data_IF_936467238682
#
_entry.id   IF_936467238682
#
_cell.length_a   1.000
_cell.length_b   1.000
_cell.length_c   1.000
_cell.angle_alpha   90.00
_cell.angle_beta   90.00
_cell.angle_gamma   90.00
#
_symmetry.space_group_name_H-M   'P 1'
#
loop_
_entity.id
_entity.type
_entity.pdbx_description
1 polymer ?
#
# COMPACT_ATOMS: atom_id res chain seq x y z
N UNK A 1 -10.07 32.32 15.43
CA UNK A 1 -9.63 32.11 14.58
C UNK A 1 -8.16 30.96 14.71
N UNK A 2 -8.03 29.68 14.91
CA UNK A 2 -6.79 29.30 15.25
C UNK A 2 -5.54 28.88 14.09
N UNK A 3 -4.74 29.45 14.46
CA UNK A 3 -3.71 29.98 13.59
C UNK A 3 -2.43 28.62 13.67
N UNK A 4 -2.57 27.92 12.41
CA UNK A 4 -1.35 27.19 11.77
C UNK A 4 -0.04 27.20 11.93
N UNK A 5 1.05 26.75 13.11
CA UNK A 5 1.72 27.07 13.15
C UNK A 5 3.17 25.85 12.72
N UNK A 6 3.97 26.10 11.38
CA UNK A 6 4.67 25.02 10.86
C UNK A 6 5.61 24.32 11.74
N UNK A 7 5.40 23.36 11.11
CA UNK A 7 6.99 22.40 12.00
C UNK A 7 8.38 23.05 12.12
N UNK A 8 8.84 22.50 13.23
CA UNK A 8 10.34 23.40 12.85
C UNK A 8 11.63 22.74 11.63
N UNK A 9 12.57 23.19 11.13
CA UNK A 9 13.19 22.81 9.53
C UNK A 9 13.96 22.42 9.96
N UNK A 10 14.53 22.08 11.77
CA UNK A 10 15.62 21.80 11.92
C UNK A 10 15.47 20.10 13.24
N UNK A 11 14.31 20.08 12.82
CA UNK A 11 14.09 18.64 13.65
C UNK A 11 14.22 17.51 12.80
N UNK A 12 14.45 16.55 13.34
CA UNK A 12 14.79 15.41 12.63
C UNK A 12 13.76 14.11 13.72
N UNK A 13 13.23 13.87 12.99
CA UNK A 13 11.97 12.58 13.29
C UNK A 13 11.70 11.63 12.38
N UNK A 14 12.41 10.15 12.95
CA UNK A 14 12.18 9.46 12.06
C UNK A 14 11.45 8.37 13.12
N UNK A 15 10.30 7.86 12.28
CA UNK A 15 9.51 7.14 13.06
C UNK A 15 10.53 5.54 13.23
N UNK A 16 9.98 4.81 14.33
CA UNK A 16 10.26 3.11 14.47
C UNK A 16 10.21 2.76 13.19
N UNK A 17 9.08 2.86 12.76
CA UNK A 17 8.77 1.87 11.39
C UNK A 17 7.92 3.08 9.85
N UNK A 18 7.87 2.44 9.01
CA UNK A 18 7.30 3.40 7.88
C UNK A 18 5.77 3.35 8.42
N UNK A 19 5.49 2.48 8.95
CA UNK A 19 3.82 2.32 9.46
C UNK A 19 3.55 3.30 9.87
N UNK A 20 4.23 4.44 10.70
CA UNK A 20 4.40 4.92 11.86
C UNK A 20 4.12 6.39 11.09
N UNK A 21 4.78 6.72 9.38
CA UNK A 21 4.53 7.77 8.65
C UNK A 21 2.60 7.43 8.14
N UNK A 22 2.13 6.70 8.57
CA UNK A 22 0.31 6.45 7.75
C UNK A 22 -0.62 6.44 9.19
N UNK A 23 -1.26 7.75 9.35
CA UNK A 23 -1.96 7.74 9.91
C UNK A 23 -3.41 6.69 10.63
N UNK A 24 -3.72 6.44 11.86
CA UNK A 24 -4.51 5.33 11.95
C UNK A 24 -5.50 5.37 10.98
N UNK A 25 -5.93 6.40 10.89
CA UNK A 25 -7.32 7.01 10.34
C UNK A 25 -7.37 7.05 8.50
N UNK A 26 -6.14 6.67 7.96
CA UNK A 26 -5.77 6.47 6.75
C UNK A 26 -6.32 4.81 5.40
N UNK A 27 -7.49 5.51 4.78
CA UNK A 27 -7.92 4.13 3.88
C UNK A 27 -7.00 3.10 3.45
N UNK A 28 -6.04 3.50 3.66
CA UNK A 28 -4.73 2.32 3.46
C UNK A 28 -4.81 1.76 4.03
N UNK A 29 -5.19 1.72 5.60
CA UNK A 29 -5.13 0.31 6.60
C UNK A 29 -6.72 -0.13 6.27
N UNK A 30 -7.14 -0.22 5.85
CA UNK A 30 -8.67 -0.59 5.36
C UNK A 30 -8.60 -1.77 4.05
N UNK A 31 -7.26 -0.99 3.19
CA UNK A 31 -7.41 -1.74 1.89
C UNK A 31 -6.57 -2.97 2.25
N UNK A 32 -5.83 -2.92 3.51
CA UNK A 32 -4.83 -3.71 3.75
C UNK A 32 -5.59 -4.76 4.50
N UNK A 33 -6.47 -4.51 5.34
CA UNK A 33 -7.31 -5.55 5.96
C UNK A 33 -8.00 -6.13 5.00
N UNK A 34 -8.78 -5.41 4.38
CA UNK A 34 -10.07 -5.85 3.14
C UNK A 34 -8.69 -7.16 2.45
N UNK A 35 -8.01 -6.55 1.96
CA UNK A 35 -7.35 -7.69 0.73
C UNK A 35 -6.54 -8.97 2.00
N UNK A 36 -5.86 -8.70 2.86
CA UNK A 36 -5.79 -9.55 3.88
C UNK A 36 -6.71 -10.75 4.12
N UNK A 37 -8.13 -10.24 4.31
CA UNK A 37 -9.23 -11.10 4.58
C UNK A 37 -9.40 -11.92 3.33
N UNK A 38 -9.82 -11.30 2.19
CA UNK A 38 -10.09 -11.47 0.76
C UNK A 38 -9.14 -12.77 0.72
N UNK A 39 -7.93 -12.87 0.56
CA UNK A 39 -7.06 -13.92 0.87
C UNK A 39 -7.36 -15.11 1.56
N UNK A 40 -7.73 -14.99 2.97
CA UNK A 40 -7.88 -15.81 3.45
C UNK A 40 -8.94 -16.37 3.14
N UNK A 41 -9.98 -16.27 3.03
CA UNK A 41 -11.38 -16.73 2.44
C UNK A 41 -11.53 -17.38 1.25
N UNK A 42 -10.47 -16.97 -0.10
CA UNK A 42 -10.39 -17.34 -1.33
C UNK A 42 -8.70 -17.74 -1.51
N UNK A 43 -7.94 -18.95 -0.70
CA UNK A 43 -6.82 -18.95 -0.58
C UNK A 43 -6.39 -19.64 -2.44
N UNK A 44 -7.02 -19.86 -3.48
CA UNK A 44 -7.25 -20.11 -4.66
C UNK A 44 -6.56 -18.78 -5.61
N UNK A 45 -6.96 -18.07 -5.25
CA UNK A 45 -6.63 -16.75 -5.80
C UNK A 45 -5.50 -16.63 -6.08
N UNK A 46 -4.73 -16.79 -4.84
CA UNK A 46 -3.10 -16.88 -5.05
C UNK A 46 -2.69 -18.41 -6.09
N UNK A 47 -2.97 -18.34 -7.03
CA UNK A 47 -2.32 -19.71 -8.14
C UNK A 47 -0.96 -19.49 -7.98
N UNK A 48 -0.83 -20.64 -8.66
CA UNK A 48 1.19 -20.88 -8.08
C UNK A 48 1.59 -19.98 -9.27
N UNK A 49 2.07 -18.68 -9.36
CA UNK A 49 2.43 -17.22 -10.26
C UNK A 49 4.10 -17.18 -9.26
N UNK A 50 5.13 -17.70 -10.61
CA UNK A 50 6.83 -17.25 -9.33
C UNK A 50 7.02 -18.86 -9.27
N UNK A 51 6.89 -19.83 -9.77
CA UNK A 51 7.11 -20.98 -9.22
C UNK A 51 8.44 -21.60 -10.18
N UNK A 52 8.47 -20.64 -11.12
CA UNK A 52 9.71 -20.78 -12.30
C UNK A 52 10.86 -20.64 -11.61
N UNK A 53 12.09 -21.83 -11.75
CA UNK A 53 13.50 -21.31 -10.74
C UNK A 53 14.32 -20.11 -12.11
N UNK A 54 13.79 -19.83 -13.15
CA UNK A 54 14.17 -18.74 -13.70
C UNK A 54 13.27 -17.47 -14.13
N UNK A 55 14.13 -16.61 -14.34
CA UNK A 55 13.68 -15.21 -14.27
C UNK A 55 13.62 -14.35 -12.99
N UNK A 56 12.71 -13.54 -13.13
CA UNK A 56 12.32 -12.73 -11.96
C UNK A 56 11.43 -13.00 -10.98
N UNK A 57 11.19 -13.43 -10.31
CA UNK A 57 10.39 -13.71 -9.19
C UNK A 57 9.16 -13.10 -9.44
N UNK A 58 7.90 -13.94 -9.26
CA UNK A 58 6.51 -13.04 -9.61
C UNK A 58 6.17 -12.17 -7.92
N UNK A 59 5.60 -11.23 -8.54
CA UNK A 59 4.74 -9.74 -7.21
C UNK A 59 3.83 -10.78 -6.22
N UNK A 60 3.68 -11.12 -5.30
CA UNK A 60 2.61 -11.44 -4.65
C UNK A 60 1.14 -10.66 -4.90
N UNK A 61 -0.14 -11.92 -4.91
CA UNK A 61 -1.16 -11.60 -5.62
C UNK A 61 -1.71 -10.39 -4.50
N UNK A 62 -1.35 -10.42 -3.21
CA UNK A 62 -1.95 -9.58 -2.45
C UNK A 62 -1.69 -8.06 -2.67
N UNK A 63 -0.57 -8.24 -2.85
CA UNK A 63 0.55 -6.94 -2.98
C UNK A 63 -0.05 -6.01 -3.84
N UNK A 64 -0.06 -6.89 -5.42
CA UNK A 64 -0.25 -6.45 -6.54
C UNK A 64 -1.93 -5.66 -6.64
N UNK A 65 -3.17 -6.41 -5.42
CA UNK A 65 -4.52 -6.03 -5.58
C UNK A 65 -4.40 -5.26 -4.35
N UNK A 66 -3.83 -4.86 -3.43
CA UNK A 66 -3.48 -3.77 -2.98
C UNK A 66 -3.30 -2.43 -3.51
N UNK A 67 -2.61 -2.64 -4.37
CA UNK A 67 -2.17 -1.87 -5.65
C UNK A 67 -3.32 -0.72 -6.29
N UNK A 68 -3.87 -2.08 -7.04
CA UNK A 68 -4.96 -2.07 -7.75
C UNK A 68 -5.88 -0.98 -7.09
N UNK A 69 -6.37 -2.02 -5.96
CA UNK A 69 -7.76 -1.34 -5.53
C UNK A 69 -7.24 0.53 -5.35
N UNK A 70 -5.94 0.57 -4.32
CA UNK A 70 -5.41 1.83 -4.07
C UNK A 70 -5.75 2.88 -5.15
N UNK A 71 -4.81 2.28 -6.77
CA UNK A 71 -5.18 3.64 -7.71
C UNK A 71 -6.71 3.74 -8.17
N UNK A 72 -7.88 2.40 -8.05
CA UNK A 72 -8.82 2.36 -7.93
C UNK A 72 -9.55 3.53 -7.53
N UNK A 73 -9.35 3.99 -6.62
CA UNK A 73 -9.92 4.81 -5.07
C UNK A 73 -9.90 5.89 -5.64
N UNK A 74 -8.28 6.25 -5.79
CA UNK A 74 -7.76 7.00 -5.77
C UNK A 74 -8.09 7.84 -7.60
N UNK A 75 -8.73 6.99 -8.44
CA UNK A 75 -8.90 7.24 -9.84
C UNK A 75 -7.87 7.64 -10.69
N UNK A 76 -6.62 6.83 -10.45
CA UNK A 76 -5.49 7.17 -10.78
C UNK A 76 -5.00 5.39 -11.42
N UNK A 77 -5.62 5.86 -13.10
CA UNK A 77 -5.50 4.31 -14.33
C UNK A 77 -3.93 4.08 -14.80
N UNK A 78 -3.12 4.91 -14.84
CA UNK A 78 -1.78 4.82 -15.07
C UNK A 78 -0.90 4.52 -13.95
N UNK A 79 -0.01 3.53 -13.94
CA UNK A 79 0.44 2.93 -13.25
C UNK A 79 2.15 3.90 -12.99
N UNK A 80 2.41 4.79 -13.97
CA UNK A 80 3.53 5.67 -13.95
C UNK A 80 2.80 6.87 -12.77
N UNK A 81 1.47 7.39 -12.82
CA UNK A 81 0.93 8.50 -12.23
C UNK A 81 0.53 7.57 -10.70
N UNK A 82 0.41 6.26 -10.19
CA UNK A 82 0.52 6.28 -9.21
C UNK A 82 2.06 5.39 -8.29
N UNK A 83 2.72 5.28 -9.26
CA UNK A 83 4.04 5.37 -8.70
C UNK A 83 4.81 6.99 -8.52
N UNK A 84 4.04 7.76 -8.97
CA UNK A 84 4.47 9.10 -8.41
C UNK A 84 3.73 9.48 -7.54
N UNK A 85 2.51 9.15 -7.06
CA UNK A 85 1.93 9.12 -5.45
C UNK A 85 2.43 9.20 -4.36
#
# INVERSE_FOLDING_TARGET
MSYIYPESRHQLIMPFCIDDYVSKDNPVRFIDVFVDKMVEIQPELLSEKGTKHTGRSAYQFSTLFKLYIYGFLNSISSSRKLEQE
#
